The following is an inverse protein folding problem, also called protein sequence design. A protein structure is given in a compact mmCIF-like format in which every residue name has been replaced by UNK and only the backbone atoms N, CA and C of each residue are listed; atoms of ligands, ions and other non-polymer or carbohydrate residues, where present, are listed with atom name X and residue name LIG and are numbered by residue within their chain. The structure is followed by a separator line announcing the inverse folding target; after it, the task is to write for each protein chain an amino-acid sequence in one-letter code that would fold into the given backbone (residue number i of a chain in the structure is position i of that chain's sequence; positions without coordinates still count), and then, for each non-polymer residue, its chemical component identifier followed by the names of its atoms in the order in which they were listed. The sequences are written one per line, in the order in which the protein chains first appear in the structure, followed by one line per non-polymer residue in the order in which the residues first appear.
data_IF_166251633800
#
_entry.id   IF_166251633800
#
_cell.length_a   1.000
_cell.length_b   1.000
_cell.length_c   1.000
_cell.angle_alpha   90.00
_cell.angle_beta   90.00
_cell.angle_gamma   90.00
#
_symmetry.space_group_name_H-M   'P 1'
#
loop_
_entity.id
_entity.type
_entity.pdbx_description
1 polymer ?
#
# COMPACT_ATOMS: atom_id res chain seq x y z
N UNK A 1 26.95 -10.00 -14.60
CA UNK A 1 26.81 -11.46 -14.61
C UNK A 1 25.15 -11.70 -14.86
N UNK A 2 25.08 -13.04 -15.62
CA UNK A 2 23.64 -13.46 -15.76
C UNK A 2 23.23 -14.85 -15.05
N UNK A 3 22.31 -14.82 -14.60
CA UNK A 3 22.00 -16.12 -13.83
C UNK A 3 20.56 -16.45 -14.61
N UNK A 4 20.13 -17.52 -14.92
CA UNK A 4 18.92 -18.07 -15.39
C UNK A 4 18.30 -19.86 -14.54
N UNK A 5 17.21 -19.85 -14.82
CA UNK A 5 16.55 -21.42 -14.77
C UNK A 5 16.69 -21.93 -16.12
N UNK A 6 15.40 -22.83 -15.80
CA UNK A 6 14.84 -23.43 -16.47
C UNK A 6 13.99 -22.51 -17.65
N UNK A 7 13.39 -21.96 -17.31
CA UNK A 7 12.69 -21.29 -18.43
C UNK A 7 12.78 -19.30 -17.99
N UNK A 8 13.44 -18.70 -17.12
CA UNK A 8 13.63 -17.54 -17.44
C UNK A 8 14.87 -17.18 -16.52
N UNK A 9 15.68 -15.72 -16.81
CA UNK A 9 17.00 -15.43 -16.96
C UNK A 9 16.57 -13.85 -16.40
N UNK A 10 17.96 -13.79 -15.61
CA UNK A 10 17.51 -12.00 -15.37
C UNK A 10 19.62 -11.53 -15.23
N UNK A 11 19.51 -10.29 -15.50
CA UNK A 11 21.23 -9.84 -14.62
C UNK A 11 21.26 -9.66 -13.19
N UNK A 12 22.48 -9.78 -12.33
CA UNK A 12 22.51 -10.03 -11.09
C UNK A 12 22.38 -8.46 -10.86
N UNK A 13 22.34 -7.16 -12.02
CA UNK A 13 22.39 -6.22 -11.57
C UNK A 13 21.00 -5.49 -11.78
N UNK A 14 20.20 -6.37 -11.92
CA UNK A 14 18.49 -5.35 -12.29
C UNK A 14 18.20 -5.91 -10.76
N UNK A 15 18.38 -5.60 -9.91
CA UNK A 15 18.56 -5.59 -8.46
C UNK A 15 16.95 -4.78 -8.70
N UNK A 16 15.42 -5.33 -7.81
CA UNK A 16 13.72 -4.82 -7.61
C UNK A 16 14.55 -4.68 -6.28
N UNK A 17 15.08 -6.01 -5.21
CA UNK A 17 14.66 -5.23 -3.90
C UNK A 17 15.50 -6.37 -3.42
N UNK A 18 15.97 -5.54 -2.03
CA UNK A 18 16.92 -6.59 -0.92
C UNK A 18 16.32 -6.63 0.14
N UNK A 19 16.33 -7.99 0.58
CA UNK A 19 15.86 -8.57 2.16
C UNK A 19 17.23 -9.29 2.69
N UNK A 20 16.88 -9.13 3.75
CA UNK A 20 17.30 -10.06 4.89
C UNK A 20 17.73 -11.71 4.21
N UNK A 21 16.56 -12.11 4.06
CA UNK A 21 16.67 -13.61 3.20
C UNK A 21 16.82 -14.31 2.39
N UNK A 22 16.40 -13.08 0.66
CA UNK A 22 16.32 -13.24 -0.41
C UNK A 22 16.47 -11.41 -1.07
N UNK A 23 16.94 -11.55 -2.41
CA UNK A 23 17.08 -10.76 -3.50
C UNK A 23 16.46 -10.71 -4.36
N UNK A 24 15.35 -10.18 -5.31
CA UNK A 24 14.22 -9.91 -6.11
C UNK A 24 15.06 -9.04 -7.13
N UNK A 25 14.99 -9.48 -8.45
CA UNK A 25 15.54 -9.42 -9.81
C UNK A 25 14.41 -8.88 -10.54
N UNK A 26 14.36 -8.01 -11.66
CA UNK A 26 13.65 -8.08 -12.82
C UNK A 26 14.31 -9.63 -14.26
N UNK A 27 13.61 -10.11 -14.21
CA UNK A 27 13.67 -11.29 -15.40
C UNK A 27 12.72 -11.19 -16.25
N UNK A 28 13.20 -12.13 -17.43
CA UNK A 28 12.34 -12.84 -18.55
C UNK A 28 12.27 -13.78 -19.07
N UNK A 29 10.98 -13.80 -19.39
CA UNK A 29 10.58 -15.36 -19.93
C UNK A 29 11.48 -15.79 -21.17
N UNK A 30 12.08 -16.84 -21.00
CA UNK A 30 12.92 -16.82 -22.17
C UNK A 30 12.57 -17.16 -23.41
N UNK A 31 11.13 -17.58 -23.71
CA UNK A 31 10.15 -18.08 -24.85
C UNK A 31 9.50 -16.76 -25.17
N UNK A 32 9.23 -15.80 -24.33
CA UNK A 32 7.50 -15.28 -24.49
C UNK A 32 8.40 -13.88 -24.25
N UNK A 33 9.63 -13.37 -23.65
CA UNK A 33 10.01 -12.12 -23.83
C UNK A 33 9.83 -11.16 -22.45
N UNK A 34 8.12 -11.95 -21.71
CA UNK A 34 7.64 -11.09 -20.90
C UNK A 34 8.54 -11.17 -19.29
N UNK A 35 8.29 -9.77 -19.02
CA UNK A 35 8.74 -9.41 -17.78
C UNK A 35 8.11 -10.01 -16.79
N UNK A 36 9.10 -10.60 -15.70
CA UNK A 36 9.07 -10.87 -14.33
C UNK A 36 9.75 -10.79 -13.46
N UNK A 37 9.43 -10.78 -12.00
CA UNK A 37 10.05 -10.87 -10.94
C UNK A 37 10.76 -11.98 -10.17
N UNK A 38 11.61 -12.11 -10.10
CA UNK A 38 12.45 -13.69 -9.56
C UNK A 38 12.73 -13.68 -8.41
N UNK A 39 12.34 -14.02 -7.32
CA UNK A 39 12.52 -13.80 -5.63
C UNK A 39 13.90 -14.81 -5.92
N UNK A 40 15.25 -14.47 -5.30
CA UNK A 40 16.21 -15.63 -4.94
C UNK A 40 16.42 -15.40 -3.56
N UNK A 41 16.45 -16.66 -3.16
CA UNK A 41 16.68 -17.13 -1.62
C UNK A 41 17.95 -16.70 -1.17
N UNK A 42 18.80 -16.45 -0.09
CA UNK A 42 20.47 -16.39 0.09
C UNK A 42 20.46 -17.72 1.16
N UNK A 43 21.29 -17.73 1.41
CA UNK A 43 22.08 -19.11 2.20
C UNK A 43 20.86 -18.96 4.27
N UNK A 44 20.93 -17.07 4.52
CA UNK A 44 20.47 -17.09 5.74
C UNK A 44 19.19 -17.57 5.99
N UNK A 45 18.16 -17.84 4.41
CA UNK A 45 17.12 -18.06 4.57
C UNK A 45 17.17 -19.57 4.46
N UNK A 46 18.04 -20.37 4.10
CA UNK A 46 18.45 -21.91 4.21
C UNK A 46 18.53 -22.41 5.70
N UNK A 47 19.60 -21.54 6.07
CA UNK A 47 19.57 -21.94 7.87
C UNK A 47 18.21 -21.95 8.78
N UNK A 48 16.85 -21.36 8.14
CA UNK A 48 15.77 -21.48 8.96
C UNK A 48 15.29 -22.79 8.42
N UNK A 49 14.35 -23.24 9.79
CA UNK A 49 13.18 -24.64 9.52
C UNK A 49 13.04 -24.85 8.46
N UNK A 50 12.87 -25.72 8.29
CA UNK A 50 12.13 -26.11 6.85
C UNK A 50 11.03 -25.34 6.57
N UNK A 51 9.70 -25.63 7.78
CA UNK A 51 8.52 -25.00 7.28
C UNK A 51 8.75 -23.62 7.24
N UNK A 52 9.63 -22.76 8.05
CA UNK A 52 9.87 -21.36 7.96
C UNK A 52 9.76 -21.56 6.38
N UNK A 53 10.92 -22.03 5.82
CA UNK A 53 11.10 -21.58 4.24
C UNK A 53 10.15 -21.94 3.28
N UNK A 54 9.17 -22.77 3.76
CA UNK A 54 8.05 -23.44 2.92
C UNK A 54 6.74 -22.66 2.63
N UNK A 55 6.82 -21.30 3.62
CA UNK A 55 5.48 -20.76 4.08
C UNK A 55 5.27 -19.58 3.29
N UNK A 56 6.45 -19.29 2.28
CA UNK A 56 5.98 -18.10 1.43
C UNK A 56 5.52 -18.96 0.24
N UNK A 57 5.93 -20.03 -0.48
CA UNK A 57 5.29 -20.98 -1.12
C UNK A 57 4.29 -21.09 -0.76
N UNK A 58 3.59 -21.67 0.17
CA UNK A 58 2.67 -22.48 0.24
C UNK A 58 1.47 -20.98 0.39
N UNK A 59 1.87 -19.94 0.64
CA UNK A 59 1.26 -18.62 0.83
C UNK A 59 0.57 -18.33 -0.61
N UNK A 60 1.93 -18.23 -1.33
CA UNK A 60 1.70 -17.82 -2.66
C UNK A 60 0.93 -18.49 -3.98
N UNK A 61 0.69 -19.95 -3.62
CA UNK A 61 0.29 -20.94 -4.38
C UNK A 61 -1.09 -21.11 -4.03
N UNK A 62 -1.99 -20.44 -2.47
CA UNK A 62 -2.99 -20.54 -1.94
C UNK A 62 -3.70 -19.28 -2.37
N UNK A 63 -3.01 -18.01 -1.99
CA UNK A 63 -3.52 -16.78 -2.44
C UNK A 63 -3.66 -16.22 -3.84
N UNK A 64 -5.04 -16.23 -4.73
CA UNK A 64 -5.41 -15.71 -5.92
C UNK A 64 -6.20 -14.60 -5.81
N UNK A 65 -5.75 -13.16 -6.20
CA UNK A 65 -6.67 -11.99 -6.34
C UNK A 65 -5.80 -10.86 -6.61
N UNK A 66 -6.82 -9.87 -7.42
CA UNK A 66 -6.44 -8.52 -8.02
C UNK A 66 -4.91 -7.80 -6.92
N UNK A 67 -5.73 -7.92 -5.98
CA UNK A 67 -3.95 -7.23 -5.22
C UNK A 67 -3.77 -7.92 -4.35
N UNK A 68 -3.62 -8.96 -5.07
CA UNK A 68 -2.08 -10.05 -4.29
C UNK A 68 -1.02 -9.83 -5.59
N UNK A 69 0.39 -10.08 -5.50
CA UNK A 69 1.33 -10.37 -6.31
C UNK A 69 1.27 -11.49 -6.64
N UNK A 70 0.87 -11.82 -7.96
CA UNK A 70 0.70 -13.13 -8.84
C UNK A 70 2.10 -14.14 -8.27
N UNK A 71 1.83 -15.24 -8.20
CA UNK A 71 3.01 -16.42 -8.14
C UNK A 71 2.68 -17.05 -9.79
N UNK A 72 3.70 -16.84 -10.83
CA UNK A 72 3.77 -17.52 -11.87
C UNK A 72 4.19 -18.97 -11.68
N UNK A 73 4.89 -19.23 -10.68
CA UNK A 73 5.91 -20.52 -11.18
C UNK A 73 6.79 -20.47 -9.72
N UNK A 74 7.53 -21.60 -9.44
CA UNK A 74 8.84 -21.88 -8.37
C UNK A 74 9.54 -22.78 -9.50
N UNK A 75 10.67 -22.49 -9.42
CA UNK A 75 11.80 -22.83 -10.33
C UNK A 75 13.14 -23.02 -10.11
N UNK A 76 13.65 -23.58 -10.00
CA UNK A 76 15.12 -24.05 -9.02
C UNK A 76 16.39 -23.34 -10.14
N UNK A 77 17.26 -22.89 -9.70
CA UNK A 77 18.52 -22.56 -9.68
C UNK A 77 19.54 -23.51 -8.97
N UNK A 78 20.24 -23.95 -9.61
CA UNK A 78 21.45 -25.27 -9.13
C UNK A 78 20.81 -25.87 -8.32
N UNK A 79 20.22 -26.08 -7.13
CA UNK A 79 19.89 -26.31 -5.99
C UNK A 79 19.22 -25.29 -5.22
N UNK A 80 18.47 -24.35 -5.46
CA UNK A 80 17.66 -23.34 -4.70
C UNK A 80 16.39 -23.15 -5.46
N UNK A 81 15.38 -23.31 -5.07
CA UNK A 81 14.57 -22.56 -5.31
C UNK A 81 13.95 -21.23 -5.41
N UNK A 82 13.53 -20.77 -6.15
CA UNK A 82 13.00 -19.27 -7.20
C UNK A 82 11.91 -19.56 -7.36
N UNK A 83 10.96 -18.06 -6.44
CA UNK A 83 10.02 -17.77 -6.94
C UNK A 83 9.46 -16.94 -8.16
N UNK A 84 9.14 -17.39 -9.01
CA UNK A 84 8.94 -16.53 -10.28
C UNK A 84 7.23 -15.61 -10.28
N UNK A 85 7.69 -14.59 -10.11
CA UNK A 85 5.88 -13.70 -9.93
C UNK A 85 6.00 -12.60 -10.77
N UNK A 86 4.70 -11.99 -10.74
CA UNK A 86 4.42 -11.22 -11.30
C UNK A 86 5.03 -9.56 -11.32
N UNK A 87 5.79 -9.06 -12.38
CA UNK A 87 6.50 -7.79 -12.19
C UNK A 87 5.78 -6.60 -12.46
N UNK A 88 5.47 -6.19 -11.33
CA UNK A 88 4.90 -4.78 -11.20
C UNK A 88 5.51 -3.58 -11.74
N UNK A 89 5.21 -2.97 -13.09
CA UNK A 89 5.36 -1.41 -13.02
C UNK A 89 6.22 0.05 -12.78
N UNK A 90 5.32 -0.07 -11.83
CA UNK A 90 5.51 1.27 -11.31
C UNK A 90 5.89 1.06 -9.58
N UNK A 91 6.74 0.07 -9.39
CA UNK A 91 7.57 -0.15 -8.05
C UNK A 91 7.14 -0.61 -6.86
N UNK A 92 6.83 0.16 -5.58
CA UNK A 92 6.88 0.03 -4.75
C UNK A 92 5.86 1.32 -4.31
N UNK A 93 4.96 1.67 -3.18
CA UNK A 93 4.09 2.43 -2.81
C UNK A 93 5.01 3.43 -1.96
N UNK A 94 6.44 2.43 -1.39
CA UNK A 94 7.28 3.21 -0.96
C UNK A 94 8.12 4.19 -1.73
N UNK A 95 8.58 3.33 -2.71
CA UNK A 95 9.10 4.28 -4.15
C UNK A 95 7.99 5.52 -4.33
N UNK A 96 6.72 5.79 -4.39
CA UNK A 96 6.14 6.82 -5.21
C UNK A 96 6.15 7.70 -3.57
N UNK A 97 6.10 7.27 -2.25
CA UNK A 97 6.18 8.40 -1.69
C UNK A 97 7.46 9.02 -1.29
N UNK A 98 8.80 8.50 -1.65
CA UNK A 98 9.90 9.20 -1.98
C UNK A 98 9.73 10.09 -2.78
N UNK A 99 8.65 10.13 -3.75
CA UNK A 99 8.68 10.95 -4.96
C UNK A 99 8.49 12.58 -4.26
N UNK A 100 9.24 13.71 -4.79
CA UNK A 100 9.24 14.76 -3.93
C UNK A 100 7.63 15.41 -4.10
N UNK A 101 6.70 15.35 -4.92
CA UNK A 101 5.74 15.46 -4.98
C UNK A 101 4.64 15.18 -3.93
N UNK A 102 4.90 13.91 -3.61
CA UNK A 102 4.23 13.11 -2.73
C UNK A 102 4.65 13.52 -0.98
N UNK A 103 5.67 14.70 -0.80
CA UNK A 103 6.41 15.23 0.61
C UNK A 103 5.18 15.52 1.43
N UNK A 104 4.35 15.41 1.31
CA UNK A 104 2.60 16.19 2.03
C UNK A 104 1.87 14.95 1.85
N UNK A 105 1.71 13.73 1.05
CA UNK A 105 0.75 12.79 1.11
C UNK A 105 0.30 12.70 -0.12
N UNK A 106 0.10 11.65 -0.73
CA UNK A 106 -0.49 11.32 -2.18
C UNK A 106 -1.64 12.02 -2.61
N UNK A 107 -1.99 12.42 -3.83
CA UNK A 107 -3.19 12.95 -4.59
C UNK A 107 -4.34 12.10 -4.12
N UNK A 108 -5.09 12.73 -3.13
CA UNK A 108 -6.70 12.29 -3.04
C UNK A 108 -7.18 10.78 -3.77
N UNK A 109 -7.12 11.32 -5.37
CA UNK A 109 -7.36 10.22 -5.68
C UNK A 109 -6.65 8.49 -6.03
N UNK A 110 -5.15 9.16 -5.67
CA UNK A 110 -4.34 7.91 -5.65
C UNK A 110 -4.20 7.09 -4.49
N UNK A 111 -4.46 8.07 -3.15
CA UNK A 111 -4.75 7.79 -1.97
C UNK A 111 -6.13 6.57 -1.72
N UNK A 112 -7.16 6.72 -2.47
CA UNK A 112 -8.22 6.28 -2.76
C UNK A 112 -7.81 4.81 -3.21
N UNK A 113 -7.26 5.11 -4.28
CA UNK A 113 -7.04 3.75 -5.29
C UNK A 113 -6.16 2.84 -4.33
N UNK A 114 -5.39 3.56 -3.39
CA UNK A 114 -4.28 2.77 -2.25
C UNK A 114 -5.50 2.14 -1.25
N UNK A 115 -6.46 2.98 -0.71
CA UNK A 115 -7.07 2.26 0.61
C UNK A 115 -7.92 1.26 -0.21
N UNK A 116 -8.33 1.48 -1.39
CA UNK A 116 -9.43 0.53 -1.65
C UNK A 116 -8.54 -1.24 -2.21
N UNK A 117 -7.28 -0.70 -2.92
CA UNK A 117 -6.94 -2.04 -3.39
C UNK A 117 -6.01 -2.30 -2.11
N UNK A 118 -5.78 -1.53 -1.20
CA UNK A 118 -5.04 -2.86 0.37
C UNK A 118 -6.40 -3.39 1.11
N UNK A 119 -7.38 -2.37 1.10
CA UNK A 119 -8.66 -3.05 1.81
C UNK A 119 -9.19 -4.28 1.36
N UNK A 120 -9.24 -4.93 -0.43
CA UNK A 120 -9.57 -5.97 -0.52
C UNK A 120 -8.83 -7.29 -0.57
N UNK A 121 -7.63 -7.01 -1.16
CA UNK A 121 -6.10 -7.37 -0.36
C UNK A 121 -6.61 -8.06 1.09
N UNK A 122 -6.42 -7.35 2.30
CA UNK A 122 -6.48 -7.66 3.15
C UNK A 122 -7.79 -8.26 3.15
N UNK A 123 -8.84 -8.45 2.82
CA UNK A 123 -10.03 -8.76 3.03
C UNK A 123 -9.95 -10.55 1.95
N UNK A 124 -9.15 -10.11 0.92
CA UNK A 124 -8.79 -11.66 0.69
C UNK A 124 -7.96 -12.91 1.67
N UNK A 125 -7.13 -12.25 2.23
CA UNK A 125 -6.19 -12.64 2.84
C UNK A 125 -7.10 -13.09 4.37
N UNK A 126 -8.05 -12.04 4.87
CA UNK A 126 -9.25 -12.55 6.05
C UNK A 126 -9.82 -13.84 5.75
N UNK A 127 -10.12 -14.00 4.75
CA UNK A 127 -11.29 -14.86 4.45
C UNK A 127 -10.26 -16.06 3.81
N UNK A 128 -9.22 -16.05 3.69
CA UNK A 128 -7.77 -16.95 3.52
C UNK A 128 -7.18 -17.75 4.79
N UNK A 129 -8.08 -16.93 5.98
CA UNK A 129 -6.85 -16.89 7.25
C UNK A 129 -5.74 -16.73 7.19
N UNK A 130 -5.25 -15.63 6.81
CA UNK A 130 -4.03 -15.45 6.59
C UNK A 130 -3.41 -13.99 6.68
N UNK A 131 -2.66 -13.92 8.00
CA UNK A 131 -2.06 -12.95 8.19
C UNK A 131 -0.79 -12.64 7.74
N UNK A 132 -0.18 -11.03 7.34
CA UNK A 132 1.17 -11.10 6.88
C UNK A 132 2.15 -10.24 7.62
N UNK A 133 1.41 -9.58 8.48
CA UNK A 133 2.87 -9.56 9.39
C UNK A 133 3.82 -8.47 9.24
N UNK A 134 4.30 -7.67 8.18
CA UNK A 134 5.37 -7.33 7.60
C UNK A 134 4.19 -6.47 6.20
N UNK A 135 2.86 -5.45 6.67
CA UNK A 135 2.87 -5.32 5.59
C UNK A 135 2.77 -3.06 5.75
N UNK A 136 3.59 -2.89 4.86
CA UNK A 136 4.01 -1.32 4.87
C UNK A 136 4.29 -1.23 3.45
N UNK A 137 4.59 -0.09 2.77
CA UNK A 137 4.56 0.60 1.47
C UNK A 137 5.41 -0.05 1.03
N UNK A 138 6.48 -0.88 1.65
CA UNK A 138 7.52 -1.29 0.75
C UNK A 138 7.24 -2.45 -0.02
N UNK A 139 6.23 -3.56 0.98
CA UNK A 139 5.30 -4.31 0.32
C UNK A 139 4.17 -4.36 -0.11
N UNK A 140 3.61 -3.22 -0.78
CA UNK A 140 2.72 -2.69 -1.30
C UNK A 140 3.47 -2.53 -2.95
N UNK A 141 3.21 -3.08 -4.22
CA UNK A 141 3.85 -3.32 -5.20
C UNK A 141 2.61 -2.12 -5.47
N UNK A 142 3.20 -1.33 -7.13
CA UNK A 142 2.16 -0.55 -8.02
C UNK A 142 2.26 -1.05 -8.93
N UNK A 143 1.62 -1.38 -9.93
CA UNK A 143 0.87 -1.80 -11.16
C UNK A 143 0.55 -0.63 -12.01
N UNK A 144 1.30 0.09 -13.16
CA UNK A 144 0.47 0.73 -14.15
C UNK A 144 0.23 0.37 -15.27
N UNK A 145 -1.08 0.74 -15.76
CA UNK A 145 -1.53 0.57 -17.12
C UNK A 145 -1.01 1.63 -18.05
N UNK A 146 -1.63 1.02 -19.55
CA UNK A 146 -0.94 2.17 -20.41
C UNK A 146 -2.08 3.43 -20.24
N UNK A 147 -3.33 3.23 -19.68
CA UNK A 147 -4.08 4.44 -20.10
C UNK A 147 -3.67 5.63 -18.39
N UNK A 148 -2.86 5.07 -17.61
CA UNK A 148 -2.64 5.49 -16.37
C UNK A 148 -2.85 5.50 -15.15
N UNK A 149 -3.95 4.01 -15.36
CA UNK A 149 -4.63 3.88 -13.80
C UNK A 149 -3.56 2.82 -13.19
N UNK A 150 -3.75 3.19 -11.83
CA UNK A 150 -2.96 2.11 -10.95
C UNK A 150 -3.77 1.36 -10.03
N UNK A 151 -2.73 -0.09 -9.85
CA UNK A 151 -3.73 -0.95 -9.48
C UNK A 151 -2.52 -1.25 -8.39
N UNK A 152 -2.95 -1.41 -6.45
CA UNK A 152 -1.58 -1.69 -5.85
C UNK A 152 -1.69 -3.34 -5.40
N UNK A 153 -1.28 -3.97 -5.30
CA UNK A 153 -0.51 -5.62 -4.74
C UNK A 153 -0.12 -5.75 -3.77
N UNK A 154 -0.22 -6.73 -2.52
CA UNK A 154 0.35 -6.95 -1.95
C UNK A 154 1.24 -8.19 -2.27
N UNK A 155 2.73 -8.22 -0.81
CA UNK A 155 3.78 -9.05 -1.93
C UNK A 155 4.68 -9.65 -0.64
N UNK A 156 5.53 -10.06 -0.23
CA UNK A 156 6.23 -10.53 0.56
C UNK A 156 5.50 -11.14 1.90
N UNK A 157 5.59 -12.78 1.63
CA UNK A 157 4.85 -13.32 2.50
C UNK A 157 5.63 -14.19 3.09
N UNK A 158 7.00 -13.74 3.20
CA UNK A 158 7.85 -14.18 3.85
C UNK A 158 8.00 -14.49 5.38
N UNK A 159 7.09 -13.64 5.93
CA UNK A 159 6.64 -13.14 7.17
C UNK A 159 4.81 -13.51 7.28
N UNK A 160 4.19 -14.47 6.64
CA UNK A 160 2.81 -14.09 6.83
C UNK A 160 2.62 -15.78 7.29
N UNK A 161 1.21 -15.94 7.78
CA UNK A 161 1.10 -17.74 8.23
C UNK A 161 -0.24 -17.48 8.89
N UNK A 162 -0.72 -18.57 8.40
CA UNK A 162 -2.64 -19.18 8.59
C UNK A 162 -2.34 -19.34 10.47
N UNK A 163 -3.50 -18.34 10.58
CA UNK A 163 -4.12 -18.30 11.99
C UNK A 163 -5.65 -18.33 11.98
N UNK A 164 -6.11 -19.17 12.96
CA UNK A 164 -7.66 -19.23 12.91
C UNK A 164 -7.57 -18.18 13.89
N UNK A 165 -8.94 -17.61 13.64
CA UNK A 165 -9.44 -16.36 14.51
C UNK A 165 -9.53 -16.02 16.20
N UNK A 166 -9.36 -16.80 16.37
CA UNK A 166 -8.65 -16.71 18.43
C UNK A 166 -7.20 -17.45 18.12
N UNK A 167 -6.53 -17.94 17.28
CA UNK A 167 -5.12 -18.27 17.55
C UNK A 167 -3.96 -17.22 17.29
N UNK A 168 -3.26 -17.11 18.32
CA UNK A 168 -1.94 -16.58 18.90
C UNK A 168 -0.63 -16.94 18.91
N UNK A 169 0.22 -15.86 17.88
CA UNK A 169 1.89 -16.62 17.75
C UNK A 169 2.44 -16.11 18.72
N UNK A 170 3.51 -16.00 18.32
CA UNK A 170 5.23 -15.71 19.23
C UNK A 170 5.98 -15.54 18.72
N UNK A 171 6.10 -16.02 17.14
CA UNK A 171 7.42 -15.55 16.26
C UNK A 171 7.37 -13.88 15.73
N UNK A 172 8.21 -13.59 15.54
CA UNK A 172 8.88 -11.86 15.42
C UNK A 172 8.89 -11.97 13.98
N UNK A 173 8.63 -10.72 13.11
CA UNK A 173 8.73 -10.67 11.99
C UNK A 173 8.13 -9.06 11.58
N UNK A 174 8.41 -8.16 10.55
CA UNK A 174 8.56 -7.02 10.45
C UNK A 174 8.92 -6.02 10.88
N UNK A 175 8.83 -4.68 9.99
CA UNK A 175 9.75 -3.56 10.07
C UNK A 175 9.41 -2.30 11.09
N UNK A 176 10.19 -1.87 11.81
CA UNK A 176 10.39 -1.51 13.23
C UNK A 176 8.68 -0.07 13.18
N UNK A 177 9.08 0.69 12.17
CA UNK A 177 8.40 1.91 12.06
C UNK A 177 6.83 1.10 11.62
N UNK A 178 6.42 -0.15 11.30
CA UNK A 178 5.16 0.11 11.16
C UNK A 178 4.65 -1.30 12.28
N UNK A 179 5.81 -1.58 13.18
CA UNK A 179 5.45 -3.06 13.93
C UNK A 179 3.84 -2.24 15.13
N UNK A 180 3.12 -3.40 14.91
CA UNK A 180 2.01 -2.83 16.67
C UNK A 180 3.17 -3.23 17.78
N UNK A 181 3.03 -2.20 18.68
CA UNK A 181 3.54 -2.36 19.91
C UNK A 181 4.07 -3.07 20.52
N UNK A 182 2.77 -3.84 20.86
CA UNK A 182 3.47 -5.48 21.79
C UNK A 182 4.57 -6.60 20.72
N UNK A 183 4.23 -6.08 19.42
CA UNK A 183 5.18 -6.54 18.75
C UNK A 183 6.94 -6.09 18.69
N UNK A 184 6.76 -4.70 19.06
CA UNK A 184 7.62 -3.84 18.86
C UNK A 184 8.53 -4.08 20.22
N UNK A 185 8.03 -4.71 21.41
CA UNK A 185 8.20 -4.70 22.53
C UNK A 185 9.25 -5.96 22.53
N UNK A 186 8.95 -7.06 21.95
CA UNK A 186 9.78 -8.36 21.67
C UNK A 186 9.88 -8.54 20.76
N UNK A 187 10.46 -7.58 19.43
CA UNK A 187 11.14 -7.97 18.81
C UNK A 187 12.34 -6.89 18.92
N UNK A 188 11.86 -5.83 19.49
CA UNK A 188 13.06 -5.04 19.13
C UNK A 188 13.71 -4.69 20.07
N UNK A 189 12.80 -4.31 21.82
CA UNK A 189 13.33 -4.44 22.89
C UNK A 189 13.74 -5.50 23.52
N UNK A 190 13.42 -6.99 23.15
CA UNK A 190 13.54 -8.41 23.40
C UNK A 190 13.21 -8.18 25.12
N UNK A 191 11.89 -7.87 25.59
CA UNK A 191 11.54 -8.39 26.43
C UNK A 191 10.75 -9.38 26.56
N UNK A 192 10.85 -10.01 28.28
CA UNK A 192 10.21 -11.44 28.12
C UNK A 192 8.78 -11.49 28.11
N UNK A 193 8.19 -10.37 28.20
CA UNK A 193 6.66 -10.77 27.81
C UNK A 193 5.37 -11.59 27.43
N UNK A 194 5.13 -12.71 27.59
CA UNK A 194 4.42 -13.36 26.58
C UNK A 194 2.94 -13.10 26.37
N UNK A 195 2.92 -11.36 25.90
CA UNK A 195 1.86 -11.23 24.88
C UNK A 195 1.98 -12.01 23.71
N UNK A 196 0.82 -12.24 23.84
CA UNK A 196 0.01 -13.03 22.34
C UNK A 196 -0.45 -11.72 21.51
N UNK A 197 -0.19 -12.29 20.38
CA UNK A 197 -0.44 -11.62 19.33
C UNK A 197 -1.66 -12.10 17.92
N UNK A 198 -2.65 -11.14 18.24
CA UNK A 198 -3.90 -11.88 16.89
C UNK A 198 -4.16 -11.20 15.86
N UNK A 199 -4.99 -11.51 14.79
CA UNK A 199 -5.20 -10.71 13.88
C UNK A 199 -4.99 -9.69 13.57
N UNK A 200 -5.18 -8.46 14.88
CA UNK A 200 -5.33 -7.29 14.35
C UNK A 200 -4.04 -6.62 14.02
N UNK A 201 -2.73 -7.23 14.44
CA UNK A 201 -1.41 -6.60 14.18
C UNK A 201 -1.11 -6.40 12.61
N UNK A 202 -2.06 -7.05 11.71
CA UNK A 202 -2.03 -5.97 10.20
C UNK A 202 -3.05 -4.84 10.21
N UNK A 203 -3.91 -4.39 11.04
CA UNK A 203 -4.88 -3.23 10.97
C UNK A 203 -4.12 -2.25 11.73
N UNK A 204 -3.02 -2.57 12.12
CA UNK A 204 -1.81 -1.28 12.69
C UNK A 204 -1.35 -0.99 12.11
N UNK A 205 -0.31 -2.09 10.99
CA UNK A 205 0.32 -1.85 9.94
C UNK A 205 0.12 -0.98 9.20
N UNK A 206 -1.41 -1.07 8.40
CA UNK A 206 -2.55 -0.75 7.70
C UNK A 206 -2.54 0.89 8.04
N UNK A 207 -2.87 0.95 9.30
CA UNK A 207 -3.23 2.77 9.92
C UNK A 207 -1.95 3.15 9.79
N UNK A 208 -0.93 2.40 9.94
CA UNK A 208 0.83 3.31 10.23
C UNK A 208 1.24 3.63 8.35
N UNK A 209 0.43 2.50 7.22
CA UNK A 209 0.82 3.03 6.05
C UNK A 209 -0.19 3.80 5.67
N UNK A 210 -1.58 3.88 6.21
CA UNK A 210 -2.49 4.75 5.32
C UNK A 210 -2.28 6.26 5.99
N UNK A 211 -1.79 6.34 7.44
CA UNK A 211 -1.77 7.80 8.08
C UNK A 211 -0.14 8.19 6.72
N UNK A 212 1.33 7.09 6.83
CA UNK A 212 2.07 7.55 5.52
C UNK A 212 1.82 8.10 4.34
N UNK A 213 1.03 7.04 3.77
CA UNK A 213 -0.30 7.37 2.54
C UNK A 213 -0.19 9.22 2.41
N UNK A 214 -0.98 8.96 3.63
CA UNK A 214 -2.00 10.48 3.59
C UNK A 214 -1.22 11.61 3.82
N UNK A 215 0.21 11.70 4.35
CA UNK A 215 1.04 12.90 5.11
C UNK A 215 2.12 13.12 4.59
N UNK A 216 3.11 11.97 3.39
CA UNK A 216 4.32 12.00 3.31
C UNK A 216 4.82 11.57 4.64
N UNK A 217 4.48 11.62 6.23
CA UNK A 217 5.27 11.34 7.26
C UNK A 217 4.70 9.92 7.95
N UNK A 218 5.90 9.40 8.86
CA UNK A 218 5.18 8.92 9.94
C UNK A 218 4.34 9.20 11.01
N UNK A 219 3.94 8.29 11.48
CA UNK A 219 2.62 9.14 12.58
C UNK A 219 3.19 8.77 13.74
N UNK A 220 4.27 8.08 14.24
CA UNK A 220 5.05 8.13 15.39
C UNK A 220 6.49 7.95 15.32
N UNK A 221 7.19 9.57 15.75
CA UNK A 221 8.50 9.61 15.45
C UNK A 221 8.96 10.62 16.55
N UNK A 222 9.97 9.22 17.18
CA UNK A 222 10.63 10.09 18.24
C UNK A 222 11.92 11.25 17.66
N UNK A 223 12.58 12.10 18.39
CA UNK A 223 13.38 13.42 17.73
C UNK A 223 14.42 12.74 16.45
N UNK A 224 15.48 11.69 17.76
CA UNK A 224 16.52 10.93 16.61
C UNK A 224 15.92 10.26 15.67
N UNK A 225 14.55 9.82 15.40
CA UNK A 225 13.80 8.68 14.59
C UNK A 225 13.52 7.71 14.97
N UNK A 226 12.88 6.83 14.22
CA UNK A 226 11.94 5.56 15.09
C UNK A 226 13.04 4.51 15.43
N UNK A 227 14.25 4.01 14.32
CA UNK A 227 15.01 3.12 14.59
C UNK A 227 16.72 3.73 15.54
N UNK A 228 16.76 4.87 15.45
CA UNK A 228 17.82 5.52 16.50
C UNK A 228 17.23 5.84 17.66
N UNK A 229 15.88 5.60 18.02
CA UNK A 229 15.37 5.92 19.69
C UNK A 229 14.26 4.66 20.17
N UNK A 230 14.55 3.84 20.01
CA UNK A 230 13.83 2.50 20.15
C UNK A 230 12.86 2.49 21.32
N UNK A 231 13.41 3.27 22.66
CA UNK A 231 12.69 3.30 24.08
C UNK A 231 11.85 4.83 23.71
N UNK A 232 12.08 5.65 23.35
CA UNK A 232 11.06 6.77 22.79
C UNK A 232 10.10 5.90 22.04
N UNK A 233 10.87 5.12 20.84
CA UNK A 233 9.59 5.07 20.25
C UNK A 233 8.40 4.04 20.69
N UNK A 234 8.69 3.23 21.58
CA UNK A 234 8.03 2.35 22.21
C UNK A 234 6.89 3.00 23.03
N UNK A 235 7.75 3.68 23.59
CA UNK A 235 6.99 4.74 24.62
C UNK A 235 5.48 5.43 24.03
N UNK A 236 5.96 6.15 22.77
CA UNK A 236 4.73 6.62 21.88
C UNK A 236 3.93 6.08 21.43
N UNK A 237 4.17 4.51 21.03
CA UNK A 237 3.30 3.81 21.04
C UNK A 237 2.33 2.88 21.89
N UNK A 238 2.91 3.05 22.64
CA UNK A 238 2.44 2.35 24.36
C UNK A 238 1.38 3.35 25.03
N UNK A 239 2.03 4.51 25.40
CA UNK A 239 1.39 5.78 26.05
C UNK A 239 0.50 6.78 25.40
N UNK A 240 0.35 5.95 23.72
CA UNK A 240 -0.56 6.86 23.13
C UNK A 240 -1.97 7.55 23.73
N UNK A 241 -2.14 8.28 23.83
CA UNK A 241 -3.70 8.58 24.55
C UNK A 241 -5.10 8.12 23.46
N UNK A 242 -5.84 7.90 24.14
CA UNK A 242 -6.89 7.08 23.13
C UNK A 242 -7.54 8.06 21.73
N UNK A 243 -7.36 7.73 20.68
CA UNK A 243 -7.81 8.76 19.83
C UNK A 243 -7.04 9.37 19.26
N UNK A 244 -5.72 9.64 19.18
CA UNK A 244 -4.54 10.37 19.16
C UNK A 244 -3.85 9.36 17.73
N UNK A 245 -3.78 10.02 16.78
CA UNK A 245 -3.35 9.65 15.46
C UNK A 245 -1.87 9.20 15.25
N UNK A 246 -1.34 10.38 16.03
CA UNK A 246 0.15 10.62 15.73
C UNK A 246 0.70 11.25 16.69
N UNK A 247 2.07 10.78 17.22
CA UNK A 247 2.69 11.36 18.16
C UNK A 247 4.24 11.96 17.96
N UNK A 248 4.39 12.86 17.77
CA UNK A 248 5.89 13.08 17.50
C UNK A 248 6.52 13.85 18.85
N UNK A 249 8.00 13.52 19.29
CA UNK A 249 8.71 14.29 19.54
C UNK A 249 9.89 15.40 18.63
N UNK A 250 9.49 16.88 19.23
CA UNK A 250 10.24 17.27 18.10
C UNK A 250 12.05 17.78 18.78
N UNK A 251 12.19 17.98 20.23
CA UNK A 251 13.46 17.77 20.66
C UNK A 251 13.85 16.88 21.56
N UNK A 252 15.24 16.85 21.68
CA UNK A 252 15.93 15.77 22.27
C UNK A 252 15.15 15.70 24.18
N UNK A 253 14.70 14.42 24.58
CA UNK A 253 14.13 14.44 25.82
C UNK A 253 12.72 15.48 25.74
N UNK A 254 12.40 16.09 25.29
CA UNK A 254 11.01 16.62 25.25
C UNK A 254 9.58 16.02 25.57
N UNK A 255 8.65 16.62 25.21
CA UNK A 255 6.93 16.15 25.67
C UNK A 255 7.11 15.45 24.07
N UNK A 256 5.95 13.96 23.96
CA UNK A 256 5.71 14.10 22.80
C UNK A 256 4.03 14.49 22.37
N UNK A 257 4.13 15.23 21.43
CA UNK A 257 3.05 16.10 20.96
C UNK A 257 1.84 15.06 19.96
N UNK A 258 0.64 14.69 20.49
CA UNK A 258 0.18 14.10 20.15
C UNK A 258 -1.37 14.39 19.09
N UNK A 259 -1.32 14.13 17.90
CA UNK A 259 -2.22 14.68 16.92
C UNK A 259 -3.60 13.76 17.10
N UNK A 260 -4.73 14.13 16.76
CA UNK A 260 -6.33 13.84 16.73
C UNK A 260 -6.87 14.43 15.45
N UNK A 261 -6.19 14.90 14.07
CA UNK A 261 -6.21 15.07 13.08
C UNK A 261 -4.61 14.93 12.22
N UNK A 262 -5.29 14.79 10.64
CA UNK A 262 -4.19 15.23 9.83
C UNK A 262 -3.47 16.15 9.26
N UNK A 263 -2.50 16.41 9.33
CA UNK A 263 -1.58 18.01 9.45
C UNK A 263 -2.65 18.95 8.58
N UNK A 264 -2.65 20.47 8.52
CA UNK A 264 -3.14 21.11 7.91
C UNK A 264 -2.43 20.95 6.33
N UNK A 265 -1.40 20.49 6.19
CA UNK A 265 0.01 20.17 4.86
C UNK A 265 -0.69 19.04 3.80
N UNK A 266 -1.43 18.18 4.65
CA UNK A 266 -2.33 17.02 4.09
C UNK A 266 -2.72 17.28 3.29
N UNK A 267 -2.60 16.56 1.49
CA UNK A 267 -3.56 16.86 0.52
C UNK A 267 -4.63 16.30 0.38
N UNK A 268 -5.11 15.51 0.98
CA UNK A 268 -6.83 14.96 1.43
C UNK A 268 -7.51 16.13 1.59
N UNK A 269 -8.97 15.98 0.64
CA UNK A 269 -10.13 16.99 1.12
C UNK A 269 -10.64 16.59 2.71
N UNK A 270 -11.15 18.10 2.98
CA UNK A 270 -11.28 18.00 4.58
C UNK A 270 -12.62 17.00 4.65
N UNK A 271 -13.60 16.90 3.48
CA UNK A 271 -14.77 15.86 3.68
C UNK A 271 -14.20 14.22 3.88
N UNK A 272 -12.97 13.85 2.95
CA UNK A 272 -12.21 12.48 3.56
C UNK A 272 -11.70 12.86 4.69
N UNK A 273 -10.74 13.69 5.26
CA UNK A 273 -10.05 13.66 6.34
C UNK A 273 -11.06 13.84 7.56
N UNK A 274 -12.27 14.05 7.55
CA UNK A 274 -12.96 13.71 8.30
C UNK A 274 -13.65 12.27 8.53
N UNK A 275 -13.56 11.79 7.21
CA UNK A 275 -14.09 10.17 8.06
C UNK A 275 -13.22 9.16 7.59
N UNK A 276 -11.67 9.30 7.13
CA UNK A 276 -10.50 8.66 7.56
C UNK A 276 -9.64 8.95 8.54
N UNK A 277 -9.69 10.07 9.71
CA UNK A 277 -9.41 10.29 11.01
C UNK A 277 -10.17 8.50 11.72
N UNK A 278 -11.54 8.69 12.31
CA UNK A 278 -11.96 7.51 12.82
C UNK A 278 -11.33 6.31 12.23
N UNK A 279 -11.33 6.17 11.27
CA UNK A 279 -11.39 4.78 10.80
C UNK A 279 -9.31 4.40 11.06
N UNK A 280 -8.13 5.69 11.02
CA UNK A 280 -6.75 5.57 11.88
C UNK A 280 -7.17 5.54 13.24
N UNK A 281 -7.46 6.07 13.83
CA UNK A 281 -7.96 5.98 15.44
C UNK A 281 -8.31 4.53 15.71
N UNK A 282 -9.00 3.85 15.36
CA UNK A 282 -9.65 2.65 15.61
C UNK A 282 -8.69 1.71 15.20
N UNK A 283 -7.86 1.64 14.21
CA UNK A 283 -6.90 0.67 13.86
C UNK A 283 -5.29 0.89 14.32
N UNK A 284 -5.19 2.16 14.72
CA UNK A 284 -4.05 2.27 15.68
C UNK A 284 -4.29 2.09 17.08
N UNK A 285 -5.11 0.83 17.97
CA UNK A 285 -5.34 1.10 18.72
C UNK A 285 -4.26 -0.53 19.69
N UNK A 286 -3.28 -0.08 20.59
CA UNK A 286 -2.43 -1.27 21.13
C UNK A 286 -3.30 -1.84 22.08
N UNK A 287 -4.46 -1.40 22.43
CA UNK A 287 -5.56 -1.70 23.56
C UNK A 287 -6.08 -2.73 22.69
N UNK A 288 -6.35 -4.14 22.99
CA UNK A 288 -7.04 -5.30 21.95
C UNK A 288 -8.80 -4.88 22.48
N UNK A 289 -8.75 -4.68 23.49
CA UNK A 289 -10.55 -4.52 24.27
C UNK A 289 -10.66 -3.23 23.20
N UNK A 290 -10.19 -2.08 23.10
CA UNK A 290 -10.64 -0.95 22.06
C UNK A 290 -9.95 -0.69 20.85
N UNK A 291 -9.13 -1.35 20.48
CA UNK A 291 -9.25 -1.92 19.21
C UNK A 291 -10.54 -2.43 18.02
N UNK A 292 -10.33 -1.77 16.74
CA UNK A 292 -11.26 -2.06 15.91
C UNK A 292 -10.98 -3.63 15.33
N UNK A 293 -12.11 -4.30 15.54
CA UNK A 293 -12.14 -5.51 14.24
C UNK A 293 -12.12 -5.18 12.90
N UNK A 294 -11.59 -6.44 12.23
CA UNK A 294 -11.82 -6.36 10.88
C UNK A 294 -13.47 -5.94 10.48
N UNK A 295 -14.15 -6.56 11.09
CA UNK A 295 -15.69 -6.14 10.52
C UNK A 295 -15.98 -4.61 10.20
N UNK A 296 -15.65 -4.05 11.88
CA UNK A 296 -15.50 -2.39 12.21
C UNK A 296 -14.79 -1.48 10.61
N UNK A 297 -13.47 -2.23 10.47
CA UNK A 297 -12.40 -1.80 9.31
C UNK A 297 -13.21 -1.78 8.49
N UNK A 298 -13.88 -3.21 8.17
CA UNK A 298 -14.09 -3.26 6.66
C UNK A 298 -15.30 -2.50 6.10
N UNK A 299 -16.55 -2.39 7.27
CA UNK A 299 -17.71 -1.53 6.87
C UNK A 299 -16.99 -0.05 6.82
N UNK A 300 -16.39 0.50 7.83
CA UNK A 300 -16.01 1.88 7.69
C UNK A 300 -15.28 2.63 6.56
N UNK A 301 -13.88 1.42 6.02
CA UNK A 301 -13.43 1.38 4.58
C UNK A 301 -14.44 1.66 3.03
N UNK A 302 -15.22 0.63 3.12
CA UNK A 302 -16.19 0.50 2.28
C UNK A 302 -17.34 1.90 2.25
N UNK A 303 -17.91 2.21 3.50
CA UNK A 303 -18.25 3.82 3.24
C UNK A 303 -17.90 4.54 2.58
N UNK A 304 -16.55 4.73 2.88
CA UNK A 304 -15.88 5.66 2.45
C UNK A 304 -15.21 5.68 1.11
N UNK A 305 -15.21 4.49 0.56
CA UNK A 305 -14.90 4.14 -1.14
C UNK A 305 -16.38 4.14 -1.77
N UNK A 306 -17.81 4.27 -1.05
CA UNK A 306 -18.73 4.05 -1.78
C UNK A 306 -18.99 5.61 -2.30
N UNK A 307 -19.08 6.71 -0.48
CA UNK A 307 -18.98 8.37 -1.00
C UNK A 307 -18.27 8.62 -2.27
N UNK A 308 -17.29 8.16 -2.26
CA UNK A 308 -16.10 8.73 -3.59
C UNK A 308 -16.52 8.09 -4.95
N UNK A 309 -16.97 7.02 -4.79
CA UNK A 309 -17.48 6.51 -6.41
C UNK A 309 -18.78 7.32 -6.40
N UNK A 310 -19.97 7.84 -5.51
CA UNK A 310 -21.36 8.32 -5.82
C UNK A 310 -20.67 9.75 -6.42
N UNK A 311 -19.71 10.65 -5.47
CA UNK A 311 -19.28 11.98 -5.93
C UNK A 311 -18.63 12.15 -7.59
N UNK A 312 -17.82 10.57 -8.19
CA UNK A 312 -17.55 10.57 -8.92
C UNK A 312 -18.47 10.76 -10.41
N UNK A 313 -19.40 9.87 -10.04
CA UNK A 313 -20.88 9.41 -10.66
C UNK A 313 -21.60 10.74 -10.96
N UNK A 314 -21.84 11.53 -9.76
CA UNK A 314 -22.93 13.22 -9.86
C UNK A 314 -21.68 14.28 -10.93
N UNK A 315 -20.67 13.75 -11.36
CA UNK A 315 -19.70 14.77 -12.33
C UNK A 315 -19.30 14.23 -13.95
N UNK A 316 -20.62 13.42 -14.14
CA UNK A 316 -20.18 12.87 -15.50
C UNK A 316 -20.88 13.57 -16.18
N UNK A 317 -20.49 14.49 -17.24
CA UNK A 317 -21.63 15.02 -18.17
C UNK A 317 -22.55 13.93 -18.93
N UNK A 318 -23.93 14.36 -18.38
CA UNK A 318 -24.91 13.63 -18.96
C UNK A 318 -24.73 13.49 -20.77
N UNK A 319 -24.19 12.75 -21.43
CA UNK A 319 -24.62 12.71 -22.72
C UNK A 319 -25.89 12.40 -23.52
N UNK A 320 -26.90 13.23 -22.75
CA UNK A 320 -28.25 12.95 -22.86
C UNK A 320 -29.04 14.44 -22.63
N UNK A 321 -28.38 15.38 -23.94
CA UNK A 321 -29.55 16.71 -24.36
C UNK A 321 -28.72 17.09 -25.82
N UNK A 322 -28.77 16.12 -26.68
CA UNK A 322 -28.70 16.39 -27.87
C UNK A 322 -29.32 15.68 -28.76
N UNK A 323 -30.74 15.40 -27.92
CA UNK A 323 -31.73 14.87 -29.24
C UNK A 323 -33.03 15.46 -29.20
N UNK A 324 -33.31 17.38 -29.17
CA UNK A 324 -34.34 17.74 -29.55
C UNK A 324 -33.75 19.19 -30.28
N UNK A 325 -33.69 18.87 -31.78
CA UNK A 325 -33.80 19.95 -32.93
C UNK A 325 -33.39 19.56 -34.23
N UNK A 326 -34.20 18.29 -34.76
CA UNK A 326 -33.74 18.25 -36.17
C UNK A 326 -34.77 17.90 -36.64
N UNK A 327 -35.75 18.17 -36.67
CA UNK A 327 -37.14 18.27 -37.22
C UNK A 327 -37.87 19.74 -38.04
N UNK A 328 -37.61 20.31 -38.53
CA UNK A 328 -38.02 20.92 -39.91
C UNK A 328 -37.13 21.58 -40.74
N UNK A 329 -37.10 20.85 -42.28
CA UNK A 329 -37.05 21.16 -43.33
C UNK A 329 -38.21 22.16 -44.07
N UNK A 330 -37.77 23.46 -44.71
CA UNK A 330 -38.69 23.71 -45.46
C UNK A 330 -37.54 25.20 -45.88
N UNK A 331 -37.47 24.73 -47.12
CA UNK A 331 -36.82 25.79 -48.35
C UNK A 331 -37.70 27.12 -48.14
N UNK A 332 -36.31 28.32 -48.10
CA UNK A 332 -37.02 29.57 -48.91
C UNK A 332 -35.57 30.45 -49.42
N UNK A 333 -35.13 30.89 -50.26
CA UNK A 333 -34.58 31.70 -50.71
C UNK A 333 -33.87 33.51 -50.61
N UNK A 334 -33.24 33.68 -50.49
CA UNK A 334 -32.60 35.44 -51.29
C UNK A 334 -31.74 36.43 -49.89
N UNK A 335 -30.34 36.28 -50.50
CA UNK A 335 -29.64 37.38 -50.76
C UNK A 335 -29.35 38.55 -49.57
N UNK A 336 -28.55 39.84 -49.60
CA UNK A 336 -27.22 39.61 -48.63
C UNK A 336 -27.14 40.80 -48.09
N UNK A 337 -26.29 41.09 -46.97
CA UNK A 337 -25.73 42.23 -45.97
C UNK A 337 -24.93 41.86 -45.07
N UNK A 338 -24.10 42.49 -45.07
CA UNK A 338 -22.92 43.42 -44.33
C UNK A 338 -23.22 43.07 -42.64
N UNK A 339 -22.19 42.87 -41.93
CA UNK A 339 -21.19 43.59 -40.86
C UNK A 339 -20.35 42.81 -39.98
N UNK A 340 -18.89 42.73 -40.26
CA UNK A 340 -18.04 43.15 -39.23
C UNK A 340 -17.72 42.03 -38.15
N UNK A 341 -16.55 41.10 -38.35
CA UNK A 341 -15.54 41.73 -37.77
C UNK A 341 -15.82 41.92 -36.39
N UNK A 342 -14.23 40.87 -35.22
CA UNK A 342 -13.23 40.08 -35.04
C UNK A 342 -12.93 39.48 -34.20
N UNK A 343 -12.23 38.52 -34.11
CA UNK A 343 -10.92 38.45 -33.36
C UNK A 343 -10.83 36.88 -33.10
N UNK A 344 -9.77 36.19 -33.77
CA UNK A 344 -8.53 36.45 -33.87
C UNK A 344 -7.76 34.79 -32.83
N UNK A 345 -7.70 33.89 -33.74
CA UNK A 345 -6.95 32.87 -33.27
C UNK A 345 -5.28 33.06 -33.38
N UNK A 346 -4.25 32.63 -32.55
CA UNK A 346 -2.60 33.13 -32.69
C UNK A 346 -2.36 32.05 -32.15
N UNK A 347 -1.76 31.11 -33.03
CA UNK A 347 -0.93 29.71 -32.42
C UNK A 347 0.45 30.39 -32.33
N UNK A 348 1.36 30.05 -31.28
CA UNK A 348 2.40 30.64 -31.18
C UNK A 348 3.54 29.37 -31.62
N UNK A 349 4.28 29.35 -32.90
CA UNK A 349 5.52 28.30 -32.89
C UNK A 349 6.36 29.21 -32.60
N UNK A 350 7.52 28.28 -31.78
CA UNK A 350 8.71 28.57 -31.75
C UNK A 350 9.76 27.83 -31.72
N UNK A 351 10.68 28.08 -32.94
CA UNK A 351 11.99 27.59 -33.67
C UNK A 351 12.95 26.99 -32.11
#
# INVERSE_FOLDING_TARGET
MIASTTNYLWSLHDVLGQGATANVFKARNKRTGELVAVKVFNLLSYNRPHEVQMREFDMLRKLNHSNIVRLFAVEEVRLHKVLVMEYCSGGSLHSLLEEPENAFGLPETEFLTVLQCVVQGMNHLRENGVVHRDIKPGNIMRQVWEDGKSIYKLTDFGAARELEDDEKFVSLYGTEEYLHPDMYERAVLRKGHLKSYGVNVDLWSIGVTFYHAATGCLPFTPFEGPRKNKTTMYKITTEKPMGAIAGIQRVEGGPIEWSYHLPHSCQLSQGLRVQLVPVLAGILEADQERSWGFDQFFTATTDILQLWTESFSLHRPTEQDNSLKSHLRTRTTWSPGVCLCVCVCVCVHNR
#
